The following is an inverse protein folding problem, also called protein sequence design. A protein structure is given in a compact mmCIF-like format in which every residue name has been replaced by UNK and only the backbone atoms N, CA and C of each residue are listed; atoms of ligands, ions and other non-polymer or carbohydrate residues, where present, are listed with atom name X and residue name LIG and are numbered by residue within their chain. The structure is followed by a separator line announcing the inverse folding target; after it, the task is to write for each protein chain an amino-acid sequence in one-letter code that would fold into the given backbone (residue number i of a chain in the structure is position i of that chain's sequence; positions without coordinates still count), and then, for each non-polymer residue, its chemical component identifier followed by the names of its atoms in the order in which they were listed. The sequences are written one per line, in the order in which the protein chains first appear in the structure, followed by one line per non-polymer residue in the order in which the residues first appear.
data_IF_154688704182
#
_entry.id   IF_154688704182
#
_cell.length_a   1.000
_cell.length_b   1.000
_cell.length_c   1.000
_cell.angle_alpha   90.00
_cell.angle_beta   90.00
_cell.angle_gamma   90.00
#
_symmetry.space_group_name_H-M   'P 1'
#
loop_
_entity.id
_entity.type
_entity.pdbx_description
1 polymer ?
#
# COMPACT_ATOMS: atom_id res chain seq x y z
N UNK A 1 -32.59 -0.46 -9.08
CA UNK A 1 -31.49 -0.07 -7.97
C UNK A 1 -32.20 1.42 -7.10
N UNK A 2 -32.19 0.51 -5.81
CA UNK A 2 -32.90 1.55 -4.59
C UNK A 2 -32.39 2.83 -4.63
N UNK A 3 -33.19 3.89 -4.45
CA UNK A 3 -33.16 5.37 -4.32
C UNK A 3 -31.47 5.57 -3.02
N UNK A 4 -32.05 4.84 -2.46
CA UNK A 4 -31.21 4.76 -1.11
C UNK A 4 -30.10 4.63 -1.50
N UNK A 5 -29.69 3.74 -2.17
CA UNK A 5 -28.32 3.42 -2.55
C UNK A 5 -27.74 4.33 -3.60
N UNK A 6 -28.22 5.18 -4.56
CA UNK A 6 -28.19 6.36 -5.10
C UNK A 6 -27.46 7.28 -4.64
N UNK A 7 -28.23 7.99 -3.24
CA UNK A 7 -28.02 8.73 -2.39
C UNK A 7 -27.03 9.04 -1.28
N UNK A 8 -26.17 7.79 -1.17
CA UNK A 8 -25.16 6.84 -0.44
C UNK A 8 -24.10 7.59 -1.50
N UNK A 9 -24.32 6.74 -2.65
CA UNK A 9 -23.12 6.69 -3.85
C UNK A 9 -22.87 8.56 -3.82
N UNK A 10 -23.90 9.04 -4.46
CA UNK A 10 -23.61 10.47 -4.64
C UNK A 10 -22.84 11.14 -3.40
N UNK A 11 -23.47 10.98 -2.47
CA UNK A 11 -22.89 11.92 -0.74
C UNK A 11 -21.38 11.16 -0.81
N UNK A 12 -20.65 9.84 -1.62
CA UNK A 12 -19.60 9.58 -0.88
C UNK A 12 -18.80 10.27 -2.51
N UNK A 13 -19.68 10.25 -3.45
CA UNK A 13 -18.39 11.09 -4.23
C UNK A 13 -18.85 12.74 -4.43
N UNK A 14 -19.64 13.19 -3.48
CA UNK A 14 -19.27 14.66 -3.21
C UNK A 14 -17.97 14.95 -2.40
N UNK A 15 -18.19 13.71 -1.45
CA UNK A 15 -17.13 13.84 0.02
C UNK A 15 -15.41 13.76 -0.68
N UNK A 16 -15.28 12.94 -2.23
CA UNK A 16 -14.85 12.93 -2.86
C UNK A 16 -13.76 14.03 -3.23
N UNK A 17 -15.17 14.46 -4.21
CA UNK A 17 -14.90 15.80 -4.91
C UNK A 17 -14.59 17.22 -3.85
N UNK A 18 -14.57 17.20 -2.60
CA UNK A 18 -14.27 18.34 -1.53
C UNK A 18 -12.84 18.02 -0.97
N UNK A 19 -12.66 16.38 -0.63
CA UNK A 19 -11.36 16.03 -0.10
C UNK A 19 -10.26 16.24 -1.68
N UNK A 20 -10.47 15.62 -2.49
CA UNK A 20 -9.79 15.93 -3.55
C UNK A 20 -9.44 17.34 -4.34
N UNK A 21 -10.67 18.65 -3.99
CA UNK A 21 -10.81 19.69 -4.24
C UNK A 21 -9.73 20.57 -3.61
N UNK A 22 -10.00 20.51 -2.17
CA UNK A 22 -9.15 20.45 -0.79
C UNK A 22 -7.41 20.54 -1.06
N UNK A 23 -7.47 19.50 -1.73
CA UNK A 23 -6.20 18.94 -1.67
C UNK A 23 -5.69 19.61 -2.91
N UNK A 24 -5.75 19.38 -4.15
CA UNK A 24 -5.28 20.28 -5.37
C UNK A 24 -5.48 21.96 -5.06
N UNK A 25 -6.23 22.31 -4.24
CA UNK A 25 -6.21 23.74 -3.96
C UNK A 25 -5.13 23.84 -3.25
N UNK A 26 -5.10 23.25 -1.70
CA UNK A 26 -4.11 23.39 -1.36
C UNK A 26 -2.38 23.10 -1.62
N UNK A 27 -2.19 22.20 -2.87
CA UNK A 27 -0.80 21.45 -3.47
C UNK A 27 -0.70 22.80 -4.53
N UNK A 28 -1.74 23.72 -5.37
CA UNK A 28 -1.52 24.67 -6.03
C UNK A 28 -1.17 26.06 -4.90
N UNK A 29 -1.58 26.36 -4.19
CA UNK A 29 -1.66 27.40 -2.87
C UNK A 29 0.21 27.39 -2.64
N UNK A 30 0.07 25.74 -2.30
CA UNK A 30 2.04 25.68 -1.81
C UNK A 30 3.02 25.68 -2.28
N UNK A 31 2.52 25.24 -3.92
CA UNK A 31 3.73 25.45 -5.27
C UNK A 31 3.80 26.57 -5.35
N UNK A 32 2.99 27.67 -5.22
CA UNK A 32 3.27 29.32 -5.51
C UNK A 32 3.15 29.66 -4.45
N UNK A 33 3.84 29.43 -3.08
CA UNK A 33 4.27 30.00 -2.19
C UNK A 33 5.98 29.39 -1.74
N UNK A 34 6.04 28.80 -2.59
CA UNK A 34 7.45 27.29 -3.27
C UNK A 34 8.03 28.58 -3.90
N UNK A 35 7.85 28.77 -5.38
CA UNK A 35 8.03 29.68 -6.16
C UNK A 35 8.54 31.01 -5.96
N UNK A 36 7.85 31.54 -5.11
CA UNK A 36 7.96 32.76 -4.55
C UNK A 36 9.15 33.30 -3.65
N UNK A 37 9.51 32.31 -2.86
CA UNK A 37 10.57 32.51 -1.79
C UNK A 37 11.85 31.81 -1.89
N UNK A 38 12.30 30.93 -2.43
CA UNK A 38 13.72 29.77 -2.24
C UNK A 38 14.67 29.78 -3.38
N UNK A 39 15.75 30.24 -3.34
CA UNK A 39 16.59 29.69 -4.38
C UNK A 39 17.42 28.61 -3.84
N UNK A 40 16.58 27.27 -4.41
CA UNK A 40 16.94 26.21 -4.51
C UNK A 40 18.28 25.45 -2.80
N UNK A 41 17.51 25.17 -1.84
CA UNK A 41 17.83 24.66 -0.80
C UNK A 41 16.74 23.63 -0.38
N UNK A 42 17.23 22.16 -0.50
CA UNK A 42 15.86 20.95 0.20
C UNK A 42 16.23 21.40 1.68
N UNK A 43 15.54 22.29 2.42
CA UNK A 43 15.39 22.17 3.90
C UNK A 43 14.08 20.92 3.92
N UNK A 44 14.62 20.00 5.07
CA UNK A 44 13.77 19.47 5.43
C UNK A 44 13.02 19.68 6.26
N UNK A 45 12.24 21.15 6.30
CA UNK A 45 10.99 21.76 7.21
C UNK A 45 10.67 22.05 6.12
N UNK A 46 10.77 22.38 4.43
CA UNK A 46 10.03 22.55 4.09
C UNK A 46 9.49 20.70 3.10
N UNK A 47 10.46 19.64 3.10
CA UNK A 47 10.17 18.58 2.37
C UNK A 47 9.30 17.97 3.27
N UNK A 48 9.65 18.03 4.35
CA UNK A 48 8.93 16.86 4.91
C UNK A 48 6.54 17.31 5.06
N UNK A 49 6.24 18.17 4.86
CA UNK A 49 5.01 18.83 4.77
C UNK A 49 4.70 18.28 3.56
N UNK A 50 5.47 18.17 2.66
CA UNK A 50 5.13 17.91 0.78
C UNK A 50 5.39 16.46 0.92
N UNK A 51 6.12 15.50 1.49
CA UNK A 51 5.90 14.19 1.70
C UNK A 51 4.63 13.50 2.31
N UNK A 52 4.10 14.13 3.61
CA UNK A 52 3.06 13.55 3.77
C UNK A 52 1.80 13.91 3.28
N UNK A 53 1.82 14.78 2.93
CA UNK A 53 0.95 15.18 1.99
C UNK A 53 0.65 14.57 0.87
N UNK A 54 1.52 14.36 -0.39
CA UNK A 54 1.28 13.42 -1.10
C UNK A 54 1.34 11.97 -0.92
N UNK A 55 1.64 10.79 0.45
CA UNK A 55 2.08 9.94 0.58
C UNK A 55 -0.04 9.80 1.43
N UNK A 56 -0.84 10.85 1.72
CA UNK A 56 -1.89 10.97 1.85
C UNK A 56 -2.89 11.56 1.08
N UNK A 57 -2.67 11.69 -0.37
CA UNK A 57 -3.40 11.76 -1.51
C UNK A 57 -3.38 10.49 -2.26
N UNK A 58 -1.85 9.43 -2.14
CA UNK A 58 -1.44 8.39 -2.94
C UNK A 58 -2.76 7.28 -1.98
N UNK A 59 -2.37 7.77 -0.56
CA UNK A 59 -3.16 6.34 0.46
C UNK A 59 -4.54 6.36 -0.18
N UNK A 60 -5.47 7.64 -0.07
CA UNK A 60 -7.07 7.78 -0.85
C UNK A 60 -7.53 7.66 -2.27
N UNK A 61 -6.17 7.75 -3.04
CA UNK A 61 -6.61 7.30 -4.16
C UNK A 61 -6.71 5.64 -3.87
N UNK A 62 -5.11 4.98 -3.47
CA UNK A 62 -5.33 3.67 -3.42
C UNK A 62 -6.31 3.14 -2.49
N UNK A 63 -7.03 3.66 -1.67
CA UNK A 63 -8.06 3.33 -0.74
C UNK A 63 -9.66 3.13 -1.85
N UNK A 64 -9.81 4.01 -2.47
CA UNK A 64 -10.71 3.87 -3.25
C UNK A 64 -10.34 2.77 -4.59
N UNK A 65 -9.43 2.64 -5.31
CA UNK A 65 -8.99 1.56 -5.83
C UNK A 65 -9.38 -0.20 -5.24
N UNK A 66 -8.71 0.34 -3.91
CA UNK A 66 -8.98 -1.31 -3.46
C UNK A 66 -10.69 -1.56 -3.18
N UNK A 67 -11.27 -0.81 -2.95
CA UNK A 67 -12.61 -0.75 -2.73
C UNK A 67 -13.36 -1.25 -3.81
N UNK A 68 -12.97 -0.71 -4.65
CA UNK A 68 -13.52 -0.52 -6.13
C UNK A 68 -13.04 -2.37 -6.50
N UNK A 69 -12.02 -2.35 -6.81
CA UNK A 69 -11.67 -4.13 -7.06
C UNK A 69 -12.17 -4.79 -6.03
N UNK A 70 -12.52 -4.82 -4.62
CA UNK A 70 -12.85 -5.84 -4.01
C UNK A 70 -14.24 -6.30 -3.78
N UNK A 71 -14.98 -4.68 -4.26
CA UNK A 71 -16.61 -5.02 -5.14
C UNK A 71 -17.07 -5.97 -6.10
N UNK A 72 -15.57 -5.04 -6.96
CA UNK A 72 -15.73 -6.30 -7.95
C UNK A 72 -15.55 -7.41 -8.41
N UNK A 73 -15.21 -7.98 -7.43
CA UNK A 73 -14.55 -9.20 -7.19
C UNK A 73 -15.78 -10.10 -6.48
N UNK A 74 -16.23 -9.81 -5.47
CA UNK A 74 -17.68 -10.19 -4.67
C UNK A 74 -18.53 -10.12 -5.75
N UNK A 75 -18.36 -9.00 -6.75
CA UNK A 75 -19.80 -9.07 -7.89
C UNK A 75 -19.62 -10.27 -8.76
N UNK A 76 -18.27 -10.59 -9.35
CA UNK A 76 -17.61 -11.89 -10.28
C UNK A 76 -18.50 -13.02 -9.47
N UNK A 77 -17.83 -13.22 -7.92
CA UNK A 77 -17.74 -14.36 -7.16
C UNK A 77 -19.39 -14.67 -7.28
N UNK A 78 -20.43 -13.73 -6.94
CA UNK A 78 -21.97 -13.97 -7.41
C UNK A 78 -22.55 -14.47 -8.28
N UNK A 79 -21.95 -13.80 -9.89
CA UNK A 79 -22.29 -14.22 -10.70
C UNK A 79 -21.94 -15.76 -10.92
N UNK A 80 -20.33 -15.92 -11.00
CA UNK A 80 -19.49 -16.86 -11.10
C UNK A 80 -20.87 -18.46 -10.19
N UNK A 81 -21.42 -18.10 -9.26
CA UNK A 81 -22.72 -19.25 -8.70
C UNK A 81 -23.42 -19.13 -9.17
N UNK A 82 -24.27 -18.16 -9.91
CA UNK A 82 -25.41 -18.15 -10.59
C UNK A 82 -25.43 -18.99 -12.04
N UNK A 83 -24.05 -18.48 -13.37
CA UNK A 83 -23.93 -18.93 -14.44
C UNK A 83 -23.88 -20.29 -14.08
N UNK A 84 -24.62 -20.94 -15.32
CA UNK A 84 -24.24 -22.64 -16.05
C UNK A 84 -23.59 -22.63 -17.15
N UNK A 85 -23.46 -21.45 -17.69
CA UNK A 85 -22.80 -21.48 -19.09
C UNK A 85 -21.15 -21.74 -18.94
N UNK A 86 -20.37 -22.53 -18.93
CA UNK A 86 -19.05 -23.07 -18.95
C UNK A 86 -18.08 -22.14 -19.19
N UNK A 87 -18.16 -21.23 -20.44
CA UNK A 87 -16.65 -20.55 -21.26
C UNK A 87 -17.30 -19.13 -20.09
N UNK A 88 -18.62 -18.63 -19.98
CA UNK A 88 -18.96 -17.32 -19.07
C UNK A 88 -18.74 -17.86 -17.44
N UNK A 89 -18.76 -18.51 -17.02
CA UNK A 89 -18.06 -19.25 -15.66
C UNK A 89 -16.67 -18.87 -15.58
N UNK A 90 -16.33 -19.47 -16.44
CA UNK A 90 -14.25 -19.74 -16.23
C UNK A 90 -13.78 -17.95 -16.29
N UNK A 91 -14.90 -17.18 -17.41
CA UNK A 91 -14.06 -15.95 -17.42
C UNK A 91 -14.62 -14.90 -16.12
N UNK A 92 -16.00 -15.34 -15.41
CA UNK A 92 -16.25 -14.97 -14.04
C UNK A 92 -15.16 -15.65 -13.07
N UNK A 93 -15.03 -16.42 -13.15
CA UNK A 93 -13.62 -17.12 -11.93
C UNK A 93 -12.39 -16.18 -12.46
N UNK A 94 -11.77 -16.65 -13.38
CA UNK A 94 -10.60 -15.37 -13.36
C UNK A 94 -10.80 -14.04 -13.25
N UNK A 95 -11.82 -13.18 -13.45
CA UNK A 95 -12.37 -12.07 -13.22
C UNK A 95 -11.97 -11.63 -11.73
N UNK A 96 -12.98 -12.56 -11.10
CA UNK A 96 -13.38 -12.62 -9.26
C UNK A 96 -11.85 -12.81 -9.12
N UNK A 97 -10.93 -13.56 -9.38
CA UNK A 97 -9.65 -14.38 -8.36
C UNK A 97 -8.66 -12.85 -8.98
N UNK A 98 -8.43 -12.95 -9.91
CA UNK A 98 -7.75 -11.10 -10.38
C UNK A 98 -8.29 -9.73 -9.99
N UNK A 99 -9.69 -9.22 -9.72
CA UNK A 99 -9.65 -8.34 -8.82
C UNK A 99 -9.66 -8.54 -7.68
N UNK A 100 -9.76 -9.68 -6.76
CA UNK A 100 -9.22 -9.46 -5.45
C UNK A 100 -7.77 -9.55 -5.20
N UNK A 101 -6.78 -9.70 -6.08
CA UNK A 101 -5.36 -10.00 -5.83
C UNK A 101 -5.04 -8.38 -5.90
N UNK A 102 -5.52 -7.66 -6.99
CA UNK A 102 -5.76 -5.74 -7.34
C UNK A 102 -6.21 -5.16 -5.88
N UNK A 103 -7.06 -5.80 -5.73
CA UNK A 103 -7.58 -5.55 -4.33
C UNK A 103 -6.51 -5.77 -3.50
N UNK A 104 -6.47 -6.43 -3.13
CA UNK A 104 -4.82 -6.93 -2.15
C UNK A 104 -3.62 -5.62 -2.19
N UNK A 105 -3.20 -5.93 -3.76
CA UNK A 105 -1.95 -5.06 -3.73
C UNK A 105 -2.27 -3.55 -3.77
N UNK A 106 -3.71 -3.36 -3.85
CA UNK A 106 -4.16 -1.75 -3.71
C UNK A 106 -3.89 -1.93 -2.33
N UNK A 107 -4.90 -2.13 -1.41
CA UNK A 107 -4.66 -2.44 -0.24
C UNK A 107 -3.67 -1.95 1.07
N UNK A 108 -2.35 -2.98 0.39
CA UNK A 108 -1.18 -2.80 1.02
C UNK A 108 -0.54 -1.65 0.31
N UNK A 109 -0.69 -1.30 -0.71
CA UNK A 109 -0.15 0.49 -1.17
C UNK A 109 -0.83 1.52 -0.17
N UNK A 110 -1.61 1.68 0.05
CA UNK A 110 -3.08 2.32 0.79
C UNK A 110 -2.62 2.34 2.20
N UNK A 111 -2.60 1.34 2.56
CA UNK A 111 -1.67 0.97 4.12
C UNK A 111 -0.23 1.80 4.26
N UNK A 112 0.85 1.42 3.25
CA UNK A 112 1.94 1.88 3.44
C UNK A 112 1.72 3.37 3.14
N UNK A 113 1.07 4.24 2.43
CA UNK A 113 1.34 5.25 2.46
C UNK A 113 0.65 6.24 3.25
N UNK A 114 -0.33 5.28 3.93
CA UNK A 114 -1.29 6.12 5.03
C UNK A 114 -0.29 6.36 6.50
N UNK A 115 0.47 5.19 6.38
CA UNK A 115 1.40 4.87 7.36
C UNK A 115 2.36 6.20 7.62
N UNK A 116 3.09 6.00 5.99
CA UNK A 116 3.87 7.40 5.99
C UNK A 116 3.70 8.50 6.54
N UNK A 117 2.16 8.67 5.62
CA UNK A 117 1.23 10.41 5.84
C UNK A 117 0.99 10.59 7.85
N UNK A 118 0.94 9.71 7.89
CA UNK A 118 0.84 9.12 9.63
C UNK A 118 2.29 9.95 10.39
N UNK A 119 3.45 9.02 10.30
CA UNK A 119 4.11 9.22 10.81
C UNK A 119 5.06 10.53 10.75
N UNK A 120 5.09 11.02 9.21
CA UNK A 120 5.91 11.96 9.00
C UNK A 120 4.69 13.58 9.39
N UNK A 121 3.26 13.02 9.34
CA UNK A 121 2.42 14.34 9.73
C UNK A 121 3.21 14.75 11.60
N UNK A 122 2.79 13.50 12.29
CA UNK A 122 3.41 13.46 13.51
C UNK A 122 4.97 14.19 13.97
N UNK A 123 5.61 13.94 12.72
CA UNK A 123 6.90 14.75 13.20
C UNK A 123 6.87 15.95 12.76
N UNK A 124 6.08 16.27 11.68
CA UNK A 124 5.81 17.83 11.18
C UNK A 124 5.10 18.66 12.55
N UNK A 125 4.28 18.39 12.97
CA UNK A 125 3.65 18.52 14.71
C UNK A 125 4.18 18.88 15.71
N UNK A 126 5.33 18.05 16.03
CA UNK A 126 6.67 17.67 16.85
C UNK A 126 7.85 19.35 16.61
N UNK A 127 8.50 18.49 15.64
CA UNK A 127 9.45 19.35 15.29
C UNK A 127 9.18 20.40 14.80
N UNK A 128 8.38 21.14 14.22
CA UNK A 128 7.55 22.39 12.86
C UNK A 128 6.83 22.96 13.86
N UNK A 129 5.74 22.53 14.51
CA UNK A 129 4.92 23.32 15.69
C UNK A 129 3.67 23.52 14.41
N UNK A 130 3.68 23.13 13.41
CA UNK A 130 2.83 23.01 12.66
C UNK A 130 2.22 21.82 11.86
N UNK A 131 0.67 22.09 11.34
CA UNK A 131 -0.47 21.30 10.71
C UNK A 131 -1.22 20.04 11.57
N UNK A 132 -1.81 20.48 12.43
CA UNK A 132 -3.08 19.50 12.98
C UNK A 132 -3.88 18.97 12.31
N UNK A 133 -4.14 19.52 10.73
CA UNK A 133 -4.92 19.23 9.63
C UNK A 133 -4.43 17.99 9.21
N UNK A 134 -3.28 18.05 8.28
CA UNK A 134 -2.55 16.56 7.85
C UNK A 134 -2.35 15.12 8.87
N UNK A 135 -2.06 15.77 10.53
CA UNK A 135 -2.44 14.84 11.45
C UNK A 135 -3.68 14.17 11.72
N UNK A 136 -4.46 15.48 11.79
CA UNK A 136 -6.03 14.84 11.95
C UNK A 136 -6.71 13.65 11.02
N UNK A 137 -6.36 14.26 9.29
CA UNK A 137 -6.65 13.39 8.19
C UNK A 137 -5.95 11.96 7.84
N UNK A 138 -4.65 11.99 8.12
CA UNK A 138 -3.69 11.53 8.15
C UNK A 138 -3.92 10.04 9.18
N UNK A 139 -4.60 10.54 10.77
CA UNK A 139 -5.69 9.86 11.58
C UNK A 139 -7.27 9.01 11.83
N UNK A 140 -7.73 9.82 10.61
CA UNK A 140 -8.84 9.48 9.71
C UNK A 140 -8.53 8.52 8.44
N UNK A 141 -7.82 8.56 8.16
CA UNK A 141 -7.45 7.77 7.10
C UNK A 141 -7.06 6.09 7.72
N UNK A 142 -6.37 5.98 8.40
CA UNK A 142 -5.89 5.30 9.03
C UNK A 142 -7.02 4.33 9.88
N UNK A 143 -8.03 5.47 10.14
CA UNK A 143 -9.43 4.65 11.03
C UNK A 143 -9.97 3.73 9.81
N UNK A 144 -10.16 4.20 8.35
CA UNK A 144 -10.57 3.74 7.25
C UNK A 144 -10.01 2.40 6.71
N UNK A 145 -8.06 2.63 6.38
CA UNK A 145 -7.50 1.56 6.76
C UNK A 145 -8.35 -0.09 6.81
N UNK A 146 -8.42 0.24 8.72
CA UNK A 146 -8.85 -0.65 9.48
C UNK A 146 -10.45 -1.25 8.86
N UNK A 147 -10.95 -0.48 8.39
CA UNK A 147 -12.46 -1.10 7.30
C UNK A 147 -12.35 -1.19 6.40
N UNK A 148 -10.75 -1.12 5.75
CA UNK A 148 -10.88 -1.76 4.35
C UNK A 148 -10.19 -2.87 4.26
N UNK A 149 -8.91 -3.14 5.88
CA UNK A 149 -8.75 -4.46 6.10
C UNK A 149 -9.52 -5.15 6.53
N UNK A 150 -10.84 -4.85 6.90
CA UNK A 150 -12.02 -5.97 7.71
C UNK A 150 -12.87 -6.12 6.37
N UNK A 151 -12.96 -5.20 5.11
CA UNK A 151 -13.52 -5.36 3.77
C UNK A 151 -12.96 -6.45 3.01
N UNK A 152 -11.81 -6.15 2.97
CA UNK A 152 -10.57 -7.36 2.60
C UNK A 152 -10.39 -8.71 3.06
N UNK A 153 -10.61 -8.78 4.36
CA UNK A 153 -10.48 -10.31 4.64
C UNK A 153 -11.55 -10.89 4.82
N UNK A 154 -12.87 -10.39 4.72
CA UNK A 154 -14.31 -11.00 4.63
C UNK A 154 -14.77 -10.93 3.24
N UNK A 155 -13.52 -10.75 2.05
CA UNK A 155 -13.88 -10.75 0.88
C UNK A 155 -12.85 -11.91 0.54
N UNK A 156 -12.17 -12.30 1.17
CA UNK A 156 -10.88 -12.99 1.32
C UNK A 156 -12.06 -14.34 1.68
N UNK A 157 -12.34 -14.37 2.60
CA UNK A 157 -13.44 -15.49 2.91
C UNK A 157 -14.57 -16.25 2.60
N UNK A 158 -15.04 -15.21 1.89
CA UNK A 158 -16.21 -15.35 0.36
C UNK A 158 -15.32 -16.40 -1.04
N UNK A 159 -14.45 -15.41 -1.41
CA UNK A 159 -13.88 -15.56 -2.79
C UNK A 159 -12.78 -17.33 -2.38
N UNK A 160 -12.25 -16.96 -1.53
CA UNK A 160 -11.26 -18.17 -1.58
C UNK A 160 -11.57 -18.71 -0.58
N UNK A 161 -13.15 -19.07 0.21
CA UNK A 161 -12.97 -19.84 1.26
C UNK A 161 -12.33 -19.84 2.06
N UNK A 162 -11.34 -18.75 2.86
CA UNK A 162 -10.30 -19.19 3.78
C UNK A 162 -10.63 -17.52 4.58
N UNK A 163 -10.41 -17.83 6.07
CA UNK A 163 -10.77 -17.31 6.85
C UNK A 163 -9.11 -16.56 7.28
N UNK A 164 -8.71 -15.77 7.03
CA UNK A 164 -7.41 -14.76 7.12
C UNK A 164 -7.38 -14.68 8.64
N UNK A 165 -6.40 -14.99 9.53
CA UNK A 165 -6.58 -13.83 10.98
C UNK A 165 -5.96 -12.73 10.65
N UNK A 166 -6.48 -12.00 11.61
CA UNK A 166 -6.41 -10.46 11.91
C UNK A 166 -4.97 -10.16 11.82
N UNK A 167 -4.19 -11.40 13.07
CA UNK A 167 -3.05 -11.42 13.13
C UNK A 167 -2.66 -12.61 12.56
N UNK A 168 -2.01 -12.87 11.05
CA UNK A 168 -1.72 -13.31 10.92
C UNK A 168 -0.28 -13.89 11.08
N UNK A 169 0.25 -15.22 11.17
CA UNK A 169 1.72 -15.26 11.13
C UNK A 169 2.02 -15.92 10.22
N UNK A 170 3.37 -16.03 9.37
CA UNK A 170 3.76 -16.58 8.62
C UNK A 170 3.12 -17.71 8.51
N UNK A 171 3.32 -18.76 8.90
CA UNK A 171 2.44 -19.80 8.84
C UNK A 171 1.00 -19.91 8.22
N UNK A 172 0.32 -19.13 9.07
CA UNK A 172 -1.45 -19.00 8.17
C UNK A 172 -1.10 -18.35 7.14
N UNK A 173 -0.19 -17.45 6.75
CA UNK A 173 0.24 -16.56 5.36
C UNK A 173 0.32 -18.21 4.43
N UNK A 174 1.19 -18.86 5.00
CA UNK A 174 1.54 -20.04 4.08
C UNK A 174 0.64 -21.17 3.33
N UNK A 175 -0.43 -20.95 4.93
CA UNK A 175 -1.77 -21.65 4.68
C UNK A 175 -2.55 -21.32 3.69
N UNK A 176 -2.62 -20.03 3.92
CA UNK A 176 -3.80 -19.34 2.68
C UNK A 176 -2.67 -19.29 1.07
N UNK A 177 -1.81 -19.55 0.92
CA UNK A 177 -0.92 -19.28 -0.51
C UNK A 177 -0.48 -21.10 -0.87
N UNK A 178 -1.08 -21.87 0.14
CA UNK A 178 -1.50 -23.28 -0.31
C UNK A 178 -2.93 -23.50 -0.69
N UNK A 179 -3.77 -23.03 -0.27
CA UNK A 179 -5.00 -22.69 -0.99
C UNK A 179 -5.30 -22.64 -2.12
N UNK A 180 -3.61 -22.09 -3.33
CA UNK A 180 -4.39 -21.41 -4.06
C UNK A 180 -3.76 -22.77 -5.45
N UNK A 181 -4.59 -22.54 -6.47
CA UNK A 181 -4.30 -23.89 -7.76
C UNK A 181 -2.57 -23.31 -8.20
N UNK A 182 -2.23 -25.14 -8.66
CA UNK A 182 -0.79 -25.34 -8.90
C UNK A 182 -0.60 -24.34 -9.64
N UNK A 183 -1.24 -23.26 -10.42
CA UNK A 183 -0.47 -22.49 -11.88
C UNK A 183 -0.21 -21.21 -11.09
N UNK A 184 -1.37 -20.46 -10.08
CA UNK A 184 -1.58 -19.50 -9.07
C UNK A 184 -0.54 -19.50 -8.07
N UNK A 185 0.08 -20.80 -7.43
CA UNK A 185 0.80 -20.91 -6.80
C UNK A 185 2.53 -20.63 -7.12
N UNK A 186 2.47 -21.70 -8.50
CA UNK A 186 3.69 -21.23 -9.53
C UNK A 186 4.46 -20.16 -9.67
N UNK A 187 3.32 -19.05 -10.73
CA UNK A 187 3.39 -18.02 -10.31
C UNK A 187 3.62 -16.78 -9.28
N UNK A 188 2.80 -17.11 -8.55
CA UNK A 188 3.57 -16.15 -6.93
C UNK A 188 4.97 -16.50 -6.98
N UNK A 189 4.93 -18.17 -6.51
CA UNK A 189 6.28 -18.16 -5.93
C UNK A 189 7.35 -17.30 -7.12
N UNK A 190 7.35 -17.86 -8.48
CA UNK A 190 8.25 -16.94 -9.30
C UNK A 190 8.15 -15.47 -9.50
N UNK A 191 7.12 -14.90 -9.31
CA UNK A 191 7.33 -13.71 -9.09
C UNK A 191 7.64 -13.07 -7.65
N UNK A 192 7.61 -13.92 -6.28
CA UNK A 192 8.23 -13.52 -5.23
C UNK A 192 9.56 -13.85 -4.99
N UNK A 193 10.00 -14.81 -5.86
CA UNK A 193 11.74 -14.78 -6.29
C UNK A 193 12.14 -13.76 -7.04
N UNK A 194 11.53 -13.43 -7.79
CA UNK A 194 11.74 -12.10 -8.70
C UNK A 194 11.88 -10.68 -7.86
N UNK A 195 10.93 -10.65 -6.83
CA UNK A 195 10.82 -9.32 -6.14
C UNK A 195 12.38 -9.24 -4.84
N UNK A 196 11.98 -10.58 -4.70
CA UNK A 196 13.04 -10.51 -3.64
C UNK A 196 14.47 -10.43 -3.87
N UNK A 197 14.77 -11.18 -5.44
CA UNK A 197 16.50 -11.31 -6.35
C UNK A 197 16.36 -9.37 -6.00
N UNK A 198 15.26 -8.92 -6.85
CA UNK A 198 15.50 -7.88 -7.50
C UNK A 198 15.89 -6.78 -5.86
N UNK A 199 14.94 -7.03 -4.87
CA UNK A 199 15.10 -6.37 -3.51
C UNK A 199 16.78 -6.56 -3.09
N UNK A 200 17.16 -7.81 -3.43
CA UNK A 200 18.65 -7.88 -2.45
C UNK A 200 19.82 -7.51 -4.18
N UNK A 201 19.18 -7.28 -4.90
CA UNK A 201 20.94 -7.39 -5.71
C UNK A 201 20.39 -5.92 -6.33
N UNK A 202 19.70 -4.99 -6.50
CA UNK A 202 19.42 -3.74 -7.41
C UNK A 202 19.08 -2.64 -5.85
N UNK A 203 17.91 -2.71 -5.43
CA UNK A 203 17.01 -2.20 -4.51
C UNK A 203 18.14 -1.64 -3.31
N UNK A 204 18.37 -2.67 -2.39
CA UNK A 204 19.24 -2.01 -1.35
C UNK A 204 20.72 -2.04 -1.71
N UNK A 205 21.08 -2.29 -2.61
CA UNK A 205 22.63 -2.12 -3.05
C UNK A 205 22.35 -0.09 -3.94
N UNK A 206 21.24 -0.10 -4.19
CA UNK A 206 20.61 1.24 -4.92
C UNK A 206 20.44 2.17 -3.61
N UNK A 207 20.11 1.83 -2.47
CA UNK A 207 19.34 2.84 -1.33
C UNK A 207 20.81 2.97 -0.86
N UNK A 208 21.59 2.46 -0.49
CA UNK A 208 23.26 2.86 0.09
C UNK A 208 23.80 3.87 -0.74
N UNK A 209 24.09 3.87 -2.25
CA UNK A 209 24.23 4.64 -3.04
C UNK A 209 23.40 6.70 -2.53
N UNK A 210 21.98 6.41 -3.02
CA UNK A 210 21.45 7.02 -2.54
C UNK A 210 21.63 7.55 -1.23
N UNK A 211 21.72 7.02 0.02
CA UNK A 211 21.90 7.62 1.47
C UNK A 211 23.39 8.23 1.37
N UNK A 212 24.53 7.89 0.03
CA UNK A 212 25.36 8.24 0.58
C UNK A 212 25.79 9.54 -0.76
N UNK A 213 24.89 9.58 -1.57
CA UNK A 213 24.90 11.20 -1.90
C UNK A 213 23.94 11.72 -1.09
N UNK A 214 22.29 11.46 -0.61
CA UNK A 214 22.53 12.65 0.70
C UNK A 214 23.26 12.68 1.32
N UNK A 215 24.03 11.91 2.28
CA UNK A 215 24.98 12.54 3.08
C UNK A 215 26.25 13.44 2.47
N UNK A 216 26.92 13.51 1.30
CA UNK A 216 27.58 14.27 0.79
C UNK A 216 26.77 15.84 0.23
N UNK A 217 25.47 15.38 -0.03
CA UNK A 217 24.46 16.53 -0.16
C UNK A 217 24.15 17.53 0.68
N UNK A 218 24.44 16.90 2.46
CA UNK A 218 23.55 17.42 3.56
C UNK A 218 24.83 17.60 3.93
N UNK A 219 26.14 17.33 3.96
CA UNK A 219 27.65 17.01 4.91
C UNK A 219 27.32 16.28 6.19
N UNK A 220 26.15 15.82 6.11
CA UNK A 220 25.89 14.93 7.66
C UNK A 220 25.86 13.21 7.31
N UNK A 221 26.96 12.48 7.70
CA UNK A 221 26.40 10.88 8.23
C UNK A 221 25.63 10.36 8.19
N UNK A 222 24.54 10.09 7.37
CA UNK A 222 23.50 9.01 7.72
C UNK A 222 23.46 7.66 8.02
N UNK A 223 24.21 7.91 9.71
CA UNK A 223 24.54 6.17 10.18
C UNK A 223 23.13 5.60 10.22
N UNK A 224 22.37 5.64 11.08
CA UNK A 224 21.07 5.00 11.23
C UNK A 224 20.05 4.59 9.74
N UNK A 225 20.40 5.42 8.99
CA UNK A 225 20.14 4.71 7.35
C UNK A 225 20.80 3.42 6.84
N UNK A 226 22.32 3.96 6.81
CA UNK A 226 23.76 2.56 6.07
C UNK A 226 22.76 1.46 7.51
N UNK A 227 23.12 1.89 8.73
CA UNK A 227 22.48 0.45 9.66
C UNK A 227 21.72 -0.23 9.30
N UNK A 228 20.30 0.52 8.95
CA UNK A 228 19.08 0.00 8.88
C UNK A 228 19.07 -0.59 7.44
N UNK A 229 19.65 0.06 6.31
CA UNK A 229 19.85 -0.80 4.98
C UNK A 229 20.77 -2.16 5.22
N UNK A 230 21.97 -2.19 6.24
CA UNK A 230 22.71 -3.35 6.24
C UNK A 230 22.12 -4.17 6.90
N UNK A 231 21.14 -3.86 8.16
CA UNK A 231 20.66 -5.44 8.94
C UNK A 231 19.67 -5.75 8.09
N UNK A 232 18.91 -5.28 7.26
CA UNK A 232 18.02 -5.85 6.17
C UNK A 232 18.59 -6.51 5.38
N UNK A 233 19.58 -5.86 4.46
CA UNK A 233 20.17 -6.79 3.61
C UNK A 233 21.03 -7.91 4.43
N UNK A 234 21.28 -7.83 5.29
CA UNK A 234 21.72 -9.41 6.31
C UNK A 234 21.08 -10.00 6.05
N UNK A 235 20.16 -9.65 6.70
CA UNK A 235 18.87 -10.31 7.34
C UNK A 235 17.91 -11.33 6.12
N UNK A 236 17.85 -10.23 5.03
CA UNK A 236 17.39 -11.38 3.86
C UNK A 236 18.68 -12.56 3.59
N UNK A 237 20.14 -12.26 3.29
CA UNK A 237 21.06 -13.48 3.09
C UNK A 237 20.66 -14.28 4.15
N UNK A 238 20.94 -14.16 5.49
CA UNK A 238 20.83 -15.23 6.39
C UNK A 238 19.68 -15.70 6.48
N UNK A 239 18.17 -15.39 6.31
CA UNK A 239 17.06 -15.91 5.96
C UNK A 239 17.10 -17.21 4.81
N UNK A 240 18.05 -16.98 4.18
CA UNK A 240 18.25 -18.42 3.18
C UNK A 240 18.78 -19.18 3.28
N UNK A 241 19.40 -19.20 4.63
CA UNK A 241 20.46 -20.39 5.16
C UNK A 241 19.71 -21.75 5.19
N UNK A 242 18.43 -21.77 5.68
CA UNK A 242 17.62 -22.92 6.29
C UNK A 242 17.22 -23.51 5.16
N UNK A 243 16.78 -22.85 4.14
CA UNK A 243 16.65 -23.55 2.61
C UNK A 243 17.54 -24.68 2.15
N UNK A 244 18.94 -24.34 2.13
CA UNK A 244 19.81 -24.55 1.75
C UNK A 244 19.93 -25.74 2.93
N UNK A 245 20.49 -25.82 4.25
CA UNK A 245 20.45 -26.92 4.72
C UNK A 245 19.34 -28.08 4.78
N UNK A 246 17.97 -27.64 4.55
CA UNK A 246 16.95 -28.32 4.61
C UNK A 246 16.95 -29.29 3.04
N UNK A 247 17.55 -28.53 2.08
CA UNK A 247 17.30 -29.38 0.77
C UNK A 247 18.82 -30.51 0.33
N UNK A 248 20.25 -29.89 0.83
CA UNK A 248 21.31 -29.71 0.26
C UNK A 248 22.36 -30.50 1.57
N UNK A 249 21.49 -31.43 2.29
CA UNK A 249 22.48 -32.33 3.27
C UNK A 249 23.45 -32.99 3.45
#
# INVERSE_FOLDING_TARGET
MNMKKKKKRGLLLFLMSVVLGGFLGGFVGMFKAYTEKYEIILDVKTVIPWISSICLLLGFISMFLTFNFLKKSRRFHSLYQEEMDDDLNESYYVQMYRNLEFGNIAFNITNVAILLALFTSVSEGIALNRSNLTLSLSFLALVLVFNAQKYLYKTISIVRQFDLAFFSTPKDLLDYINSYDEGERQANLEQSFQILFQLNQYVLPGLYILIALFSLLTGEIQLLAFLLVGAVHIYINVMQLPMVKRYFK
#
